data_IF_036433751111
#
_entry.id   IF_036433751111
#
_cell.length_a   1.000
_cell.length_b   1.000
_cell.length_c   1.000
_cell.angle_alpha   90.00
_cell.angle_beta   90.00
_cell.angle_gamma   90.00
#
_symmetry.space_group_name_H-M   'P 1'
#
loop_
_entity.id
_entity.type
_entity.pdbx_description
1 polymer ?
#
# COMPACT_ATOMS: atom_id res chain seq x y z
N UNK A 1 -16.79 18.30 24.76
CA UNK A 1 -16.24 18.73 23.22
C UNK A 1 -14.87 17.45 23.01
N UNK A 2 -13.56 17.35 23.83
CA UNK A 2 -12.60 16.56 23.71
C UNK A 2 -13.34 15.37 23.89
N UNK A 3 -13.95 14.83 24.30
CA UNK A 3 -14.76 13.54 24.68
C UNK A 3 -15.50 13.10 22.93
N UNK A 4 -16.16 13.55 23.03
CA UNK A 4 -16.96 13.61 21.33
C UNK A 4 -16.04 13.26 20.34
N UNK A 5 -15.28 14.14 20.21
CA UNK A 5 -13.57 13.91 19.24
C UNK A 5 -12.51 13.23 18.78
N UNK A 6 -12.36 12.59 20.22
CA UNK A 6 -12.02 11.14 20.55
C UNK A 6 -12.75 9.64 20.07
N UNK A 7 -13.99 9.84 20.51
CA UNK A 7 -14.79 8.74 19.78
C UNK A 7 -14.63 8.86 18.23
N UNK A 8 -15.19 9.72 17.55
CA UNK A 8 -15.25 10.12 16.65
C UNK A 8 -14.39 9.40 15.43
N UNK A 9 -13.10 10.28 16.41
CA UNK A 9 -11.45 9.80 15.46
C UNK A 9 -11.58 7.91 15.77
N UNK A 10 -11.56 7.41 16.70
CA UNK A 10 -11.40 5.75 17.18
C UNK A 10 -12.47 5.53 15.87
N UNK A 11 -13.86 5.70 15.75
CA UNK A 11 -14.87 5.51 14.81
C UNK A 11 -14.17 5.15 13.43
N UNK A 12 -13.69 6.60 12.78
CA UNK A 12 -13.20 6.98 11.43
C UNK A 12 -11.64 5.50 11.31
N UNK A 13 -10.94 4.94 12.35
CA UNK A 13 -9.78 3.89 12.68
C UNK A 13 -10.50 3.41 12.73
N UNK A 14 -11.55 2.71 13.10
CA UNK A 14 -12.30 1.41 12.85
C UNK A 14 -12.33 0.72 11.96
N UNK A 15 -13.43 1.92 10.83
CA UNK A 15 -13.99 1.80 9.66
C UNK A 15 -12.53 2.05 8.40
N UNK A 16 -11.33 2.74 8.56
CA UNK A 16 -10.36 2.15 7.52
C UNK A 16 -9.96 1.31 7.98
N UNK A 17 -10.10 0.80 8.97
CA UNK A 17 -9.24 -0.76 9.68
C UNK A 17 -9.83 -1.79 8.86
N UNK A 18 -11.32 -1.83 9.12
CA UNK A 18 -11.85 -3.20 8.46
C UNK A 18 -12.16 -2.97 7.32
N UNK A 19 -11.97 -1.97 6.13
CA UNK A 19 -12.55 -1.55 4.93
C UNK A 19 -10.86 -1.86 4.45
N UNK A 20 -9.54 -1.66 5.17
CA UNK A 20 -8.10 -2.38 4.44
C UNK A 20 -8.19 -3.71 4.51
N UNK A 21 -8.37 -4.45 5.46
CA UNK A 21 -8.12 -5.87 5.93
C UNK A 21 -9.87 -6.35 4.54
N UNK A 22 -10.47 -5.80 4.24
CA UNK A 22 -11.46 -6.62 3.32
C UNK A 22 -11.09 -5.83 1.98
N UNK A 23 -10.23 -5.02 1.61
CA UNK A 23 -9.23 -4.86 0.19
C UNK A 23 -8.04 -5.58 -0.02
N UNK A 24 -7.90 -5.71 1.17
CA UNK A 24 -6.60 -6.98 0.86
C UNK A 24 -6.55 -8.24 0.98
N UNK A 25 -7.42 -8.76 1.33
CA UNK A 25 -8.57 -10.25 1.20
C UNK A 25 -9.17 -10.16 -0.63
N UNK A 26 -9.86 -9.42 -0.53
CA UNK A 26 -9.99 -9.30 -1.98
C UNK A 26 -9.21 -9.16 -2.86
N UNK A 27 -7.74 -8.57 -2.97
CA UNK A 27 -6.42 -8.59 -3.84
C UNK A 27 -5.66 -10.06 -3.61
N UNK A 28 -5.47 -10.37 -1.69
CA UNK A 28 -4.49 -11.56 -2.02
C UNK A 28 -5.18 -12.60 -1.36
N UNK A 29 -6.69 -12.57 -0.96
CA UNK A 29 -7.27 -13.95 -0.44
C UNK A 29 -7.09 -14.02 0.91
N UNK A 30 -7.75 -14.85 1.52
CA UNK A 30 -7.90 -15.01 2.86
C UNK A 30 -6.63 -15.23 3.63
N UNK A 31 -5.82 -16.40 3.16
CA UNK A 31 -4.75 -16.86 3.72
C UNK A 31 -3.76 -15.51 4.38
N UNK A 32 -3.72 -14.90 2.89
CA UNK A 32 -2.68 -13.74 2.76
C UNK A 32 -3.03 -12.20 3.55
N UNK A 33 -4.22 -11.92 3.62
CA UNK A 33 -4.84 -10.38 4.34
C UNK A 33 -4.78 -10.34 5.20
N UNK A 34 -4.31 -11.58 6.68
CA UNK A 34 -4.42 -10.90 7.99
C UNK A 34 -3.12 -10.98 8.28
N UNK A 35 -1.72 -11.36 7.49
CA UNK A 35 -0.43 -10.64 7.41
C UNK A 35 0.45 -10.24 6.23
N UNK A 36 1.86 -9.92 6.95
CA UNK A 36 2.39 -9.09 6.59
C UNK A 36 2.83 -9.72 4.78
N UNK A 37 2.53 -8.81 3.58
CA UNK A 37 2.91 -9.36 2.20
C UNK A 37 4.39 -9.26 2.52
N UNK A 38 5.01 -10.49 2.15
CA UNK A 38 6.61 -10.32 1.59
C UNK A 38 6.90 -10.57 0.05
N UNK A 39 7.73 -10.47 -0.16
CA UNK A 39 8.29 -10.61 -1.72
C UNK A 39 8.09 -12.54 -2.01
N UNK A 40 7.91 -13.54 -1.23
CA UNK A 40 7.89 -14.65 -1.32
C UNK A 40 6.27 -14.82 -1.52
N UNK A 41 5.23 -14.29 -1.37
CA UNK A 41 4.18 -14.20 -1.43
C UNK A 41 3.71 -13.74 -2.70
N UNK A 42 4.75 -13.19 -3.75
CA UNK A 42 3.91 -12.86 -4.63
C UNK A 42 5.22 -13.75 -5.93
N UNK A 43 3.89 -13.71 -6.80
CA UNK A 43 3.69 -15.00 -8.18
C UNK A 43 5.13 -14.37 -9.18
N UNK A 44 5.40 -15.25 -10.08
CA UNK A 44 5.86 -14.44 -11.35
C UNK A 44 5.61 -13.36 -12.23
N UNK A 45 4.11 -13.35 -11.98
CA UNK A 45 3.48 -12.15 -12.84
C UNK A 45 3.65 -11.17 -12.18
N UNK A 46 3.36 -10.79 -11.16
CA UNK A 46 4.00 -10.29 -9.55
C UNK A 46 5.04 -9.23 -9.75
N UNK A 47 5.82 -10.26 -9.81
CA UNK A 47 7.40 -9.76 -9.46
C UNK A 47 7.80 -9.46 -11.02
N UNK A 48 7.28 -10.07 -11.95
CA UNK A 48 6.91 -9.26 -13.54
C UNK A 48 6.70 -7.79 -13.58
N UNK A 49 5.84 -7.56 -13.24
CA UNK A 49 5.36 -6.02 -12.66
C UNK A 49 6.09 -5.29 -12.29
N UNK A 50 6.84 -5.47 -11.09
CA UNK A 50 7.74 -4.91 -10.12
C UNK A 50 9.10 -4.62 -11.49
N UNK A 51 9.89 -5.61 -12.30
CA UNK A 51 10.92 -5.63 -12.62
C UNK A 51 10.28 -4.05 -13.71
N UNK A 52 9.93 -4.09 -14.51
CA UNK A 52 9.68 -3.04 -15.67
C UNK A 52 9.82 -1.65 -14.51
N UNK A 53 9.25 -1.35 -14.01
CA UNK A 53 10.03 0.12 -13.06
C UNK A 53 8.82 1.00 -13.49
N UNK A 54 7.65 0.33 -13.94
CA UNK A 54 6.45 1.74 -13.91
C UNK A 54 6.23 2.05 -13.04
N UNK A 55 6.10 1.30 -11.81
CA UNK A 55 5.46 2.00 -10.22
C UNK A 55 6.56 1.47 -9.38
N UNK A 56 7.22 2.64 -8.86
CA UNK A 56 8.41 2.51 -7.61
C UNK A 56 8.16 3.66 -6.52
N UNK A 57 9.33 3.63 -5.65
CA UNK A 57 9.07 4.75 -4.67
C UNK A 57 10.61 4.76 -4.76
N UNK A 58 10.23 6.83 -4.78
CA UNK A 58 11.77 7.70 -4.85
C UNK A 58 12.31 7.03 -3.15
N UNK A 59 13.65 6.88 -3.10
CA UNK A 59 14.60 7.15 -1.94
C UNK A 59 14.48 7.88 -0.70
N UNK A 60 14.48 9.48 -1.27
CA UNK A 60 13.92 10.05 -0.99
C UNK A 60 12.38 11.09 -0.32
N UNK A 61 11.98 10.87 0.32
CA UNK A 61 11.02 11.89 0.83
C UNK A 61 11.00 13.44 0.16
N UNK A 62 9.74 13.84 -0.08
CA UNK A 62 9.83 15.21 -0.76
C UNK A 62 9.80 15.96 0.96
N UNK A 63 9.46 17.47 0.45
CA UNK A 63 9.86 18.18 1.60
C UNK A 63 9.09 18.68 2.73
N UNK A 64 7.24 17.59 2.87
CA UNK A 64 7.19 17.39 3.76
C UNK A 64 6.98 16.11 4.82
N UNK A 65 8.12 15.42 3.68
CA UNK A 65 8.62 14.17 4.63
C UNK A 65 7.21 12.92 4.70
N UNK A 66 6.48 13.16 2.82
CA UNK A 66 6.12 12.49 2.36
C UNK A 66 6.67 10.73 1.46
N UNK A 67 6.47 10.23 1.53
CA UNK A 67 7.13 8.96 0.30
C UNK A 67 6.61 9.41 -1.28
N UNK A 68 7.70 9.34 -1.84
CA UNK A 68 6.99 9.66 -3.12
C UNK A 68 6.80 8.36 -4.16
N UNK A 69 5.61 8.50 -4.58
CA UNK A 69 4.80 7.18 -5.49
C UNK A 69 5.68 7.71 -7.33
N UNK A 70 6.42 7.16 -7.74
CA UNK A 70 6.36 7.64 -9.23
C UNK A 70 6.12 6.47 -10.14
N UNK A 71 5.38 7.18 -10.67
CA UNK A 71 4.66 6.21 -12.13
C UNK A 71 4.61 6.24 -13.40
N UNK A 72 5.13 5.68 -14.27
CA UNK A 72 4.84 5.98 -15.61
C UNK A 72 3.91 5.04 -16.40
N UNK A 73 2.86 5.40 -16.64
CA UNK A 73 2.00 4.37 -17.57
C UNK A 73 2.59 3.79 -18.32
N UNK A 74 2.73 3.74 -19.33
CA UNK A 74 3.57 3.35 -20.46
C UNK A 74 4.74 2.48 -20.09
N UNK A 75 4.89 2.24 -19.06
CA UNK A 75 5.95 1.30 -18.52
C UNK A 75 5.33 0.32 -17.45
N UNK A 76 4.00 0.05 -17.30
CA UNK A 76 2.97 -0.46 -16.72
C UNK A 76 2.91 -1.39 -17.51
N UNK A 77 3.63 -2.86 -17.02
CA UNK A 77 3.69 -4.18 -17.69
C UNK A 77 3.12 -5.50 -16.76
N UNK A 78 2.00 -5.46 -16.94
CA UNK A 78 1.20 -6.48 -15.96
C UNK A 78 0.34 -8.01 -16.70
N UNK A 79 0.17 -8.88 -16.17
CA UNK A 79 -0.11 -9.55 -17.18
C UNK A 79 -2.09 -9.88 -17.02
N UNK A 80 -2.61 -9.27 -15.41
CA UNK A 80 -3.85 -9.22 -14.89
C UNK A 80 -3.83 -8.07 -14.09
N UNK A 81 -4.63 -7.21 -13.96
CA UNK A 81 -5.56 -6.15 -13.16
C UNK A 81 -4.98 -6.17 -12.06
N UNK A 82 -4.82 -7.41 -11.12
CA UNK A 82 -4.46 -7.74 -10.18
C UNK A 82 -2.86 -7.90 -9.72
N UNK A 83 -2.30 -8.20 -10.82
CA UNK A 83 -0.46 -7.81 -10.55
C UNK A 83 0.09 -6.58 -10.26
N UNK A 84 -0.91 -5.80 -10.57
CA UNK A 84 -0.74 -4.38 -10.58
C UNK A 84 -1.03 -4.29 -9.59
N UNK A 85 -2.19 -4.23 -8.82
CA UNK A 85 -2.70 -3.94 -7.56
C UNK A 85 -1.84 -4.67 -6.43
N UNK A 86 -1.46 -6.14 -6.37
CA UNK A 86 -0.45 -6.86 -5.49
C UNK A 86 0.94 -6.14 -5.30
N UNK A 87 1.19 -5.94 -6.74
CA UNK A 87 2.32 -4.87 -6.36
C UNK A 87 2.33 -3.44 -5.98
N UNK A 88 1.56 -2.78 -6.39
CA UNK A 88 0.91 -1.41 -5.53
C UNK A 88 1.10 -1.41 -4.33
N UNK A 89 -0.03 -2.83 -3.42
CA UNK A 89 -0.09 -3.07 -2.16
C UNK A 89 1.25 -3.20 -1.41
N UNK A 90 2.10 -4.62 -1.85
CA UNK A 90 3.48 -4.52 -1.67
C UNK A 90 4.31 -2.98 -1.20
N UNK A 91 4.50 -2.19 -2.46
CA UNK A 91 4.83 -0.79 -2.31
C UNK A 91 4.58 0.02 -0.72
N UNK A 92 3.37 -0.06 -1.14
CA UNK A 92 2.68 0.99 0.05
C UNK A 92 2.42 0.61 1.77
N UNK A 93 2.76 -1.19 1.56
CA UNK A 93 2.96 -1.69 3.29
C UNK A 93 4.45 -1.55 3.70
N UNK A 94 5.38 -1.48 2.69
CA UNK A 94 6.66 -1.12 3.06
C UNK A 94 7.27 -0.15 3.10
N UNK A 95 6.06 0.91 2.44
CA UNK A 95 6.51 2.78 2.56
C UNK A 95 5.69 2.82 3.75
N UNK A 96 4.32 3.07 3.40
CA UNK A 96 3.31 3.42 4.56
C UNK A 96 3.42 2.75 5.73
N UNK A 97 3.14 1.80 5.83
CA UNK A 97 3.24 0.94 7.08
C UNK A 97 4.37 0.55 7.78
N UNK A 98 5.85 0.56 6.95
CA UNK A 98 6.94 0.31 7.79
C UNK A 98 7.61 1.73 8.31
N UNK A 99 6.98 2.90 8.04
CA UNK A 99 7.83 4.22 8.77
C UNK A 99 7.17 4.94 8.83
N UNK A 100 7.23 5.13 10.56
CA UNK A 100 6.62 6.27 11.56
C UNK A 100 6.08 8.03 10.60
N UNK A 101 7.15 8.02 10.07
CA UNK A 101 7.50 9.56 9.08
C UNK A 101 5.95 9.69 8.06
N UNK A 102 6.56 8.40 7.11
CA UNK A 102 5.25 8.14 6.30
C UNK A 102 3.66 7.82 6.76
N UNK A 103 3.67 7.30 7.99
CA UNK A 103 2.43 7.36 8.40
C UNK A 103 1.82 8.61 9.03
N UNK A 104 2.31 9.20 9.39
CA UNK A 104 2.23 10.64 9.71
C UNK A 104 1.87 11.64 8.56
N UNK A 105 2.97 11.81 7.88
CA UNK A 105 3.03 12.75 6.13
C UNK A 105 2.06 12.32 5.78
N UNK A 106 2.09 10.81 5.51
CA UNK A 106 1.50 10.34 3.97
C UNK A 106 2.11 9.83 2.66
N UNK A 107 1.79 9.54 1.60
CA UNK A 107 2.70 9.38 0.39
C UNK A 107 1.60 10.11 -0.91
N UNK A 108 2.03 10.40 -2.01
CA UNK A 108 2.35 11.56 -2.89
C UNK A 108 2.56 10.90 -4.10
#
# INVERSE_FOLDING_TARGET
SVHFFSIYIVQRAMLRTLQYWELKEEVFGEQLAYRRVTLQDLDDDDLATARNYGLWVLPKLDKAGRAVVYSRKPLWLYKHRNNFLRWMWFILEEEALAKPTVQRNGVV
#
